data_IF_955506057044
#
_entry.id   IF_955506057044
#
_cell.length_a   1.000
_cell.length_b   1.000
_cell.length_c   1.000
_cell.angle_alpha   90.00
_cell.angle_beta   90.00
_cell.angle_gamma   90.00
#
_symmetry.space_group_name_H-M   'P 1'
#
loop_
_entity.id
_entity.type
_entity.pdbx_description
1 polymer ?
#
# COMPACT_ATOMS: atom_id res chain seq x y z
N UNK A 1 -5.33 -1.98 14.38
CA UNK A 1 -4.72 -1.27 13.13
C UNK A 1 -3.94 -0.15 13.32
N UNK A 2 -3.04 -0.30 12.08
CA UNK A 2 -1.94 0.83 12.53
C UNK A 2 -2.06 1.55 10.89
N UNK A 3 -2.06 2.58 10.90
CA UNK A 3 -1.82 3.62 9.42
C UNK A 3 -0.51 4.47 9.73
N UNK A 4 -0.39 5.02 8.39
CA UNK A 4 1.28 6.15 8.03
C UNK A 4 0.74 7.02 7.30
N UNK A 5 1.11 7.66 7.52
CA UNK A 5 0.43 8.91 6.52
C UNK A 5 2.13 9.01 5.67
N UNK A 6 2.18 9.31 4.19
CA UNK A 6 3.47 9.18 3.07
C UNK A 6 3.05 10.33 2.18
N UNK A 7 3.02 11.00 2.26
CA UNK A 7 3.33 12.57 0.62
C UNK A 7 2.00 12.48 0.70
N UNK A 8 1.18 12.77 1.51
CA UNK A 8 -0.46 12.69 1.66
C UNK A 8 -1.35 11.47 1.10
N UNK A 9 -0.46 10.34 1.01
CA UNK A 9 -1.20 9.18 1.05
C UNK A 9 -1.50 8.46 2.12
N UNK A 10 -2.05 7.37 2.65
CA UNK A 10 -2.68 6.57 3.64
C UNK A 10 -2.06 5.00 3.62
N UNK A 11 -1.23 4.55 4.36
CA UNK A 11 -0.53 3.13 4.51
C UNK A 11 -0.98 2.83 5.81
N UNK A 12 -2.19 1.21 5.42
CA UNK A 12 -2.83 0.62 6.54
C UNK A 12 -2.21 -0.68 6.47
N UNK A 13 -1.80 -1.18 7.47
CA UNK A 13 -1.70 -2.15 8.42
C UNK A 13 -2.65 -2.75 7.90
N UNK A 14 -2.79 -4.32 7.29
CA UNK A 14 -4.27 -4.97 7.09
C UNK A 14 -3.75 -6.65 6.87
N UNK A 15 -4.52 -7.31 7.98
CA UNK A 15 -4.19 -8.88 8.22
C UNK A 15 -4.49 -9.21 7.05
N UNK A 16 -3.77 -10.05 6.66
CA UNK A 16 -3.43 -11.32 5.36
C UNK A 16 -2.84 -12.53 5.50
N UNK A 17 -4.11 -13.40 5.96
CA UNK A 17 -3.25 -14.23 6.91
C UNK A 17 -3.11 -15.47 5.26
N UNK A 18 -2.00 -16.30 5.52
CA UNK A 18 -2.32 -17.78 4.72
C UNK A 18 -1.94 -18.82 5.87
N UNK A 19 -2.16 -20.14 4.93
CA UNK A 19 -2.10 -21.18 5.71
C UNK A 19 -0.53 -21.43 6.34
N UNK A 20 0.24 -20.56 5.83
CA UNK A 20 1.41 -21.20 6.16
C UNK A 20 2.04 -19.85 7.41
N UNK A 21 1.02 -18.76 7.27
CA UNK A 21 1.48 -17.76 8.67
C UNK A 21 0.38 -16.96 8.68
N UNK A 22 -0.65 -17.38 9.60
CA UNK A 22 -1.49 -17.14 10.29
C UNK A 22 -1.80 -15.87 10.59
N UNK A 23 -0.67 -15.25 10.98
CA UNK A 23 -0.19 -13.75 11.66
C UNK A 23 0.34 -13.06 10.25
N UNK A 24 0.01 -13.13 9.38
CA UNK A 24 0.76 -12.41 8.29
C UNK A 24 0.06 -11.22 7.80
N UNK A 25 0.55 -10.10 8.06
CA UNK A 25 0.09 -8.79 7.92
C UNK A 25 0.74 -8.02 6.60
N UNK A 26 -0.25 -7.54 5.80
CA UNK A 26 0.63 -6.45 4.32
C UNK A 26 -0.04 -5.33 4.41
N UNK A 27 0.26 -4.31 3.95
CA UNK A 27 0.06 -2.54 3.81
C UNK A 27 -0.55 -2.42 2.48
N UNK A 28 -1.42 -1.47 2.76
CA UNK A 28 -2.29 -0.84 1.67
C UNK A 28 -2.42 0.12 1.56
N UNK A 29 -2.27 0.84 0.29
CA UNK A 29 -1.86 2.36 -0.30
C UNK A 29 -3.12 2.90 -0.32
N UNK A 30 -3.68 4.16 0.27
CA UNK A 30 -5.28 4.45 0.06
C UNK A 30 -4.83 6.41 -0.37
N UNK A 31 -5.33 6.53 -1.21
CA UNK A 31 -5.37 7.97 -1.33
C UNK A 31 -6.70 8.71 -1.37
N UNK A 32 -6.90 8.93 0.38
CA UNK A 32 -8.28 9.35 0.92
C UNK A 32 -8.65 8.40 0.75
N UNK A 33 -10.03 7.83 0.38
CA UNK A 33 -11.02 6.59 0.58
C UNK A 33 -10.43 5.60 -0.61
N UNK A 34 -10.06 5.77 -1.81
CA UNK A 34 -9.71 5.42 -2.31
C UNK A 34 -8.19 4.36 -2.77
N UNK A 35 -8.37 3.08 -2.64
CA UNK A 35 -7.42 1.86 -2.87
C UNK A 35 -6.32 2.08 -3.59
N UNK A 36 -5.30 2.59 -3.53
CA UNK A 36 -4.05 2.51 -5.02
C UNK A 36 -3.32 1.50 -4.90
N UNK A 37 -3.13 0.54 -4.13
CA UNK A 37 -2.37 -0.46 -3.79
C UNK A 37 -2.50 -1.52 -2.56
N UNK A 38 -2.30 -2.98 -3.32
CA UNK A 38 -2.74 -3.82 -2.29
C UNK A 38 -1.26 -4.49 -1.58
N UNK A 39 -1.56 -5.20 -0.60
CA UNK A 39 -0.78 -6.52 -0.07
C UNK A 39 0.46 -6.31 -0.29
N UNK A 40 1.22 -5.10 0.30
CA UNK A 40 2.62 -5.10 0.26
C UNK A 40 3.26 -5.43 1.74
N UNK A 41 4.53 -6.26 0.98
CA UNK A 41 4.79 -6.77 1.94
C UNK A 41 5.60 -5.88 3.25
N UNK A 42 6.09 -4.56 3.24
CA UNK A 42 6.75 -4.20 4.66
C UNK A 42 6.26 -2.33 4.15
N UNK A 43 6.66 -1.98 5.23
CA UNK A 43 6.05 -0.49 5.07
C UNK A 43 7.09 0.62 4.58
N UNK A 44 8.62 0.20 4.30
CA UNK A 44 9.49 0.85 3.71
C UNK A 44 8.75 0.45 2.00
N UNK A 45 8.72 -0.64 1.71
CA UNK A 45 8.40 -0.61 0.18
C UNK A 45 7.32 0.05 0.25
N UNK A 46 6.24 -0.26 0.95
CA UNK A 46 5.22 1.07 0.91
C UNK A 46 5.08 2.08 0.37
N UNK A 47 6.02 3.10 0.94
CA UNK A 47 6.82 4.28 1.04
C UNK A 47 7.67 4.33 -0.76
N UNK A 48 7.99 3.17 -0.47
CA UNK A 48 9.03 3.48 -1.85
C UNK A 48 8.10 3.27 -3.24
N UNK A 49 7.42 2.72 -2.84
CA UNK A 49 6.38 2.72 -4.17
C UNK A 49 5.33 4.27 -4.25
N UNK A 50 4.95 4.42 -3.19
CA UNK A 50 4.29 6.32 -3.25
C UNK A 50 5.32 7.16 -3.80
N UNK A 51 6.51 7.07 -3.45
CA UNK A 51 7.60 8.13 -4.09
C UNK A 51 7.44 8.00 -5.35
N UNK A 52 7.82 6.78 -6.04
CA UNK A 52 7.99 6.10 -7.42
C UNK A 52 6.69 6.67 -8.27
N UNK A 53 5.99 6.19 -7.53
CA UNK A 53 4.46 6.48 -8.60
C UNK A 53 4.18 7.92 -8.64
N UNK A 54 4.49 9.06 -7.47
CA UNK A 54 4.73 10.52 -7.92
C UNK A 54 5.49 10.73 -8.37
N UNK A 55 6.91 10.15 -8.57
CA UNK A 55 8.06 10.93 -8.86
C UNK A 55 7.56 10.88 -10.98
N UNK A 56 6.85 9.21 -11.22
CA UNK A 56 7.26 8.90 -12.73
C UNK A 56 5.36 9.17 -13.08
N UNK A 57 4.30 9.81 -12.13
CA UNK A 57 3.56 10.00 -12.43
C UNK A 57 2.35 9.24 -12.75
N UNK A 58 2.57 7.34 -12.17
CA UNK A 58 1.55 6.65 -12.50
C UNK A 58 0.53 6.20 -11.84
N UNK A 59 -0.17 7.16 -10.99
CA UNK A 59 -1.19 7.70 -10.40
C UNK A 59 -2.56 7.67 -11.48
N UNK A 60 -2.12 7.80 -12.95
CA UNK A 60 -3.44 6.71 -13.45
C UNK A 60 -4.14 6.20 -13.40
N UNK A 61 -3.37 5.32 -12.36
CA UNK A 61 -4.50 4.03 -12.31
C UNK A 61 -4.09 3.14 -12.45
N UNK A 62 -3.44 2.72 -13.38
CA UNK A 62 -3.66 1.56 -14.20
C UNK A 62 -2.61 0.15 -13.57
N UNK A 63 -1.47 0.93 -12.75
CA UNK A 63 -1.01 -0.08 -11.92
C UNK A 63 -1.37 -0.82 -10.40
N UNK A 64 -2.36 -0.63 -10.60
CA UNK A 64 -3.15 -1.35 -9.49
C UNK A 64 -3.96 -2.09 -10.24
N UNK A 65 -5.09 -1.76 -11.51
CA UNK A 65 -6.03 -2.07 -11.68
C UNK A 65 -6.40 -3.80 -12.28
N UNK A 66 -4.85 -4.17 -12.18
CA UNK A 66 -4.93 -5.36 -12.40
C UNK A 66 -5.72 -6.78 -11.43
#
# INVERSE_FOLDING_TARGET
MTEYRHMGYIIRQTPRPTPLNPLRTAWDIYDGTKLRKQNISSLEVARHVIDTMIKYGYWKGTWYAE
#
